data_IF_949260232117
#
_entry.id   IF_949260232117
#
_cell.length_a   1.000
_cell.length_b   1.000
_cell.length_c   1.000
_cell.angle_alpha   90.00
_cell.angle_beta   90.00
_cell.angle_gamma   90.00
#
_symmetry.space_group_name_H-M   'P 1'
#
loop_
_entity.id
_entity.type
_entity.pdbx_description
1 polymer ?
#
# COMPACT_ATOMS: atom_id res chain seq x y z
N UNK A 1 24.10 -13.29 22.59
CA UNK A 1 22.96 -13.67 21.71
C UNK A 1 23.07 -13.63 20.44
N UNK A 2 24.10 -14.69 20.24
CA UNK A 2 24.65 -14.33 18.16
C UNK A 2 23.19 -15.31 17.43
N UNK A 3 22.74 -14.30 16.47
CA UNK A 3 21.37 -14.90 15.66
C UNK A 3 21.89 -15.77 14.42
N UNK A 4 21.70 -16.99 13.92
CA UNK A 4 22.03 -18.01 13.02
C UNK A 4 22.56 -17.25 11.49
N UNK A 5 22.42 -15.73 11.45
CA UNK A 5 22.93 -14.69 10.70
C UNK A 5 24.26 -14.61 10.91
N UNK A 6 24.65 -14.52 12.37
CA UNK A 6 25.57 -14.21 11.85
C UNK A 6 26.96 -15.06 12.24
N UNK A 7 26.59 -16.46 12.60
CA UNK A 7 27.10 -17.46 12.77
C UNK A 7 27.82 -17.99 11.07
N UNK A 8 26.64 -18.04 10.15
CA UNK A 8 27.23 -18.28 8.73
C UNK A 8 27.49 -17.09 7.60
N UNK A 9 27.44 -15.90 8.17
CA UNK A 9 27.44 -14.36 7.47
C UNK A 9 28.73 -13.77 7.66
N UNK A 10 29.21 -13.61 8.92
CA UNK A 10 30.09 -12.80 9.66
C UNK A 10 31.48 -13.54 8.98
N UNK A 11 31.48 -15.20 8.54
CA UNK A 11 33.18 -15.20 8.37
C UNK A 11 33.49 -14.71 6.42
N UNK A 12 32.37 -14.78 6.23
CA UNK A 12 32.25 -13.90 4.75
C UNK A 12 32.46 -12.72 4.69
N UNK A 13 32.12 -11.99 5.35
CA UNK A 13 32.37 -10.81 5.56
C UNK A 13 33.62 -10.54 6.05
N UNK A 14 34.22 -11.00 7.05
CA UNK A 14 35.37 -10.45 7.44
C UNK A 14 36.76 -11.08 6.28
N UNK A 15 36.06 -12.19 5.71
CA UNK A 15 37.19 -12.32 4.43
C UNK A 15 37.58 -11.12 3.07
N UNK A 16 36.31 -10.92 3.27
CA UNK A 16 35.97 -9.76 2.23
C UNK A 16 36.61 -8.40 2.64
N UNK A 17 37.10 -8.43 3.82
CA UNK A 17 37.07 -6.83 4.29
C UNK A 17 38.92 -6.56 4.63
N UNK A 18 39.76 -5.34 4.72
CA UNK A 18 40.77 -5.30 5.00
C UNK A 18 40.64 -5.14 7.00
N UNK A 19 41.79 -5.87 7.67
CA UNK A 19 42.26 -6.09 9.05
C UNK A 19 41.36 -4.57 9.46
N UNK A 20 41.62 -3.34 9.26
CA UNK A 20 41.46 -2.36 10.06
C UNK A 20 39.39 -2.14 9.91
N UNK A 21 38.84 -2.73 9.25
CA UNK A 21 37.39 -2.54 9.47
C UNK A 21 36.56 -3.83 9.86
N UNK A 22 37.01 -4.76 10.26
CA UNK A 22 36.76 -5.86 10.72
C UNK A 22 35.64 -5.46 12.19
N UNK A 23 36.12 -4.46 12.98
CA UNK A 23 35.43 -4.22 13.99
C UNK A 23 34.14 -3.57 13.75
N UNK A 24 33.51 -3.13 12.62
CA UNK A 24 32.20 -2.76 12.10
C UNK A 24 31.67 -4.00 11.29
N UNK A 25 32.13 -5.23 11.00
CA UNK A 25 31.44 -6.27 10.12
C UNK A 25 30.28 -6.60 11.13
N UNK A 26 30.10 -6.71 12.44
CA UNK A 26 29.39 -7.16 12.88
C UNK A 26 28.17 -5.97 13.03
N UNK A 27 28.20 -4.46 13.13
CA UNK A 27 27.27 -4.01 12.77
C UNK A 27 26.89 -3.64 11.32
N UNK A 28 27.66 -3.31 10.41
CA UNK A 28 27.12 -3.84 9.37
C UNK A 28 26.50 -4.72 8.51
N UNK A 29 26.76 -6.19 8.94
CA UNK A 29 25.56 -7.34 8.98
C UNK A 29 24.37 -7.27 9.94
N UNK A 30 24.47 -6.52 10.79
CA UNK A 30 23.24 -6.50 11.95
C UNK A 30 22.43 -5.51 11.12
N UNK A 31 22.82 -4.47 10.60
CA UNK A 31 21.97 -3.24 10.47
C UNK A 31 21.63 -3.93 8.70
N UNK A 32 21.85 -4.39 7.61
CA UNK A 32 21.92 -4.99 6.30
C UNK A 32 20.83 -5.94 6.75
N UNK A 33 21.02 -7.09 7.14
CA UNK A 33 19.53 -8.16 7.54
C UNK A 33 18.66 -7.44 8.70
N UNK A 34 18.84 -6.17 9.41
CA UNK A 34 17.66 -5.40 9.65
C UNK A 34 17.04 -4.66 8.57
N UNK A 35 17.45 -4.38 8.03
CA UNK A 35 17.32 -3.42 6.55
C UNK A 35 16.28 -3.92 5.67
N UNK A 36 16.74 -5.14 5.86
CA UNK A 36 16.16 -6.03 4.36
C UNK A 36 15.00 -6.64 5.16
N UNK A 37 14.86 -7.05 6.56
CA UNK A 37 13.66 -6.97 7.19
C UNK A 37 12.33 -6.27 7.00
N UNK A 38 13.09 -5.10 7.68
CA UNK A 38 12.42 -3.80 7.39
C UNK A 38 11.69 -3.44 5.89
N UNK A 39 12.40 -3.57 5.28
CA UNK A 39 12.44 -3.59 3.63
C UNK A 39 11.08 -4.33 3.01
N UNK A 40 11.24 -5.83 3.82
CA UNK A 40 10.31 -6.54 3.72
C UNK A 40 8.97 -6.59 4.22
N UNK A 41 8.97 -6.13 5.48
CA UNK A 41 7.56 -5.08 6.19
C UNK A 41 6.92 -4.65 5.81
N UNK A 42 7.88 -3.29 5.26
CA UNK A 42 7.01 -2.23 4.44
C UNK A 42 6.22 -2.63 3.15
N UNK A 43 7.33 -3.62 2.36
CA UNK A 43 6.37 -3.72 1.22
C UNK A 43 5.02 -4.73 1.38
N UNK A 44 5.23 -5.38 2.57
CA UNK A 44 3.95 -6.40 2.97
C UNK A 44 2.73 -5.45 3.32
N UNK A 45 2.87 -4.33 4.30
CA UNK A 45 2.06 -3.67 4.55
C UNK A 45 1.47 -2.46 3.23
N UNK A 46 2.67 -2.19 2.48
CA UNK A 46 1.81 -1.13 1.73
C UNK A 46 0.95 -2.58 0.66
N UNK A 47 1.17 -3.68 1.07
CA UNK A 47 0.20 -4.74 -0.12
C UNK A 47 -1.35 -4.51 0.44
N UNK A 48 -1.01 -4.53 1.88
CA UNK A 48 -2.26 -4.53 2.77
C UNK A 48 -2.81 -3.27 2.81
N UNK A 49 -2.14 -1.90 2.79
CA UNK A 49 -2.91 -0.71 2.84
C UNK A 49 -3.58 -0.78 1.51
N UNK A 50 -3.28 -1.42 0.44
CA UNK A 50 -3.40 -1.26 -1.04
C UNK A 50 -4.71 -1.57 -1.48
N UNK A 51 -4.85 -3.14 -1.06
CA UNK A 51 -6.13 -3.78 -0.64
C UNK A 51 -7.31 -3.50 -0.17
N UNK A 52 -7.17 -2.71 1.27
CA UNK A 52 -8.25 -1.66 2.28
C UNK A 52 -8.17 -0.43 0.92
N UNK A 53 -7.78 0.47 0.74
CA UNK A 53 -7.73 1.07 -0.17
C UNK A 53 -8.52 1.18 -1.60
N UNK A 54 -7.91 -0.06 -2.20
CA UNK A 54 -8.53 -0.63 -3.34
C UNK A 54 -10.82 -1.07 -3.36
N UNK A 55 -10.63 -1.68 -2.08
CA UNK A 55 -12.06 -2.11 -1.51
C UNK A 55 -12.80 -0.63 -1.47
N UNK A 56 -12.05 0.18 -0.61
CA UNK A 56 -13.28 1.22 -0.22
C UNK A 56 -13.72 2.47 -1.56
N UNK A 57 -12.39 2.28 -2.80
CA UNK A 57 -12.31 2.70 -3.44
C UNK A 57 -13.57 2.82 -4.49
N UNK A 58 -13.37 0.99 -4.57
CA UNK A 58 -14.34 0.33 -5.57
C UNK A 58 -15.77 0.38 -4.98
N UNK A 59 -16.09 0.24 -3.58
CA UNK A 59 -17.75 0.44 -3.07
C UNK A 59 -17.94 1.97 -3.28
N UNK A 60 -17.08 2.55 -2.85
CA UNK A 60 -17.26 4.45 -3.89
C UNK A 60 -17.71 4.89 -4.58
N UNK A 61 -16.88 3.72 -5.88
CA UNK A 61 -17.10 3.92 -7.44
C UNK A 61 -18.28 3.53 -7.87
N UNK A 62 -18.29 2.14 -7.20
CA UNK A 62 -19.99 1.27 -7.55
C UNK A 62 -21.33 2.14 -7.14
N UNK A 63 -20.86 2.55 -5.74
CA UNK A 63 -22.46 3.22 -5.72
C UNK A 63 -22.50 4.57 -6.46
N UNK A 64 -21.27 5.82 -6.85
CA UNK A 64 -21.80 6.83 -7.57
C UNK A 64 -22.45 6.76 -8.83
N UNK A 65 -21.53 5.22 -9.49
CA UNK A 65 -21.70 4.95 -11.19
C UNK A 65 -23.40 4.36 -10.64
N UNK A 66 -23.55 3.36 -9.90
CA UNK A 66 -25.52 3.28 -9.80
C UNK A 66 -26.29 4.21 -9.78
N UNK A 67 -25.71 5.38 -8.99
CA UNK A 67 -26.20 6.64 -8.37
C UNK A 67 -26.83 7.42 -9.72
N UNK A 68 -25.39 7.69 -10.78
CA UNK A 68 -25.82 8.49 -12.02
C UNK A 68 -26.19 7.57 -13.00
N UNK A 69 -26.50 6.19 -12.94
CA UNK A 69 -27.41 5.21 -14.11
C UNK A 69 -28.52 5.68 -13.45
N UNK A 70 -29.10 5.91 -12.07
CA UNK A 70 -30.48 6.28 -11.97
C UNK A 70 -31.02 7.50 -12.60
N UNK A 71 -30.01 8.44 -12.43
CA UNK A 71 -30.59 10.12 -12.24
C UNK A 71 -30.27 10.33 -13.95
N UNK A 72 -29.98 9.05 -14.78
CA UNK A 72 -30.03 9.47 -16.28
C UNK A 72 -31.33 8.70 -17.07
N UNK A 73 -32.28 8.08 -16.00
CA UNK A 73 -33.43 7.12 -16.07
C UNK A 73 -33.22 5.78 -16.83
N UNK A 74 -32.32 5.61 -16.74
CA UNK A 74 -32.07 4.22 -17.05
C UNK A 74 -32.14 2.92 -16.45
N UNK A 75 -32.77 3.16 -15.26
CA UNK A 75 -32.87 2.47 -14.35
C UNK A 75 -34.28 2.88 -13.75
N UNK A 76 -35.09 2.36 -13.61
CA UNK A 76 -36.17 2.92 -12.92
C UNK A 76 -36.62 1.84 -11.79
N UNK A 77 -36.33 3.05 -10.43
CA UNK A 77 -36.64 2.29 -9.30
C UNK A 77 -37.99 1.77 -9.13
N UNK A 78 -38.16 0.22 -9.41
CA UNK A 78 -38.99 -0.84 -8.95
C UNK A 78 -38.84 -1.19 -7.68
N UNK A 79 -40.02 -1.55 -6.76
CA UNK A 79 -39.12 -2.27 -5.42
C UNK A 79 -38.56 -3.27 -5.25
N UNK A 80 -38.71 -4.53 -6.19
CA UNK A 80 -37.86 -5.22 -6.36
C UNK A 80 -36.04 -4.97 -6.78
N UNK A 81 -36.44 -4.08 -7.48
CA UNK A 81 -34.81 -3.27 -7.97
C UNK A 81 -33.94 -2.89 -6.73
N UNK A 82 -34.57 -1.96 -5.66
CA UNK A 82 -33.99 -2.04 -4.81
C UNK A 82 -33.35 -2.56 -3.66
N UNK A 83 -34.58 -4.42 -4.12
CA UNK A 83 -33.74 -5.17 -2.91
C UNK A 83 -32.85 -6.11 -3.86
N UNK A 84 -32.32 -6.01 -4.84
CA UNK A 84 -31.18 -6.53 -5.54
C UNK A 84 -30.00 -5.49 -6.03
N UNK A 85 -30.51 -4.20 -5.78
CA UNK A 85 -29.31 -3.19 -5.63
C UNK A 85 -28.20 -3.21 -4.98
N UNK A 86 -28.16 -3.57 -3.80
CA UNK A 86 -26.81 -3.68 -2.40
C UNK A 86 -26.32 -4.97 -2.72
N UNK A 87 -26.74 -6.23 -3.78
CA UNK A 87 -25.64 -7.17 -4.22
C UNK A 87 -25.09 -6.81 -5.49
N UNK A 88 -25.76 -6.22 -6.44
CA UNK A 88 -24.87 -5.65 -7.43
C UNK A 88 -24.16 -4.76 -6.94
N UNK A 89 -24.27 -3.78 -6.21
CA UNK A 89 -23.37 -2.85 -5.88
C UNK A 89 -22.32 -3.41 -4.91
N UNK A 90 -22.03 -4.41 -4.04
CA UNK A 90 -21.40 -5.39 -3.99
C UNK A 90 -20.07 -6.11 -5.07
N UNK A 91 -20.76 -6.78 -6.10
CA UNK A 91 -20.25 -7.39 -6.92
C UNK A 91 -19.60 -6.46 -7.67
N UNK A 92 -19.82 -5.19 -8.28
CA UNK A 92 -19.41 -4.33 -8.89
C UNK A 92 -17.87 -3.95 -8.16
N UNK A 93 -18.58 -3.46 -6.61
CA UNK A 93 -17.68 -2.79 -6.23
C UNK A 93 -16.33 -3.75 -6.22
N UNK A 94 -16.61 -5.36 -5.43
CA UNK A 94 -15.65 -6.02 -5.70
C UNK A 94 -14.63 -6.07 -6.91
N UNK A 95 -15.51 -6.28 -7.64
CA UNK A 95 -14.90 -6.49 -9.37
C UNK A 95 -13.86 -5.38 -9.43
N UNK A 96 -14.72 -3.81 -9.63
CA UNK A 96 -13.58 -2.58 -9.37
C UNK A 96 -12.45 -3.07 -8.45
N UNK A 97 -12.70 -3.39 -7.06
CA UNK A 97 -11.63 -3.37 -6.40
C UNK A 97 -10.21 -4.19 -6.69
N UNK A 98 -10.66 -5.71 -7.23
CA UNK A 98 -9.95 -6.53 -7.80
C UNK A 98 -8.99 -5.83 -9.17
N UNK A 99 -9.56 -4.80 -10.12
CA UNK A 99 -8.87 -4.63 -10.62
C UNK A 99 -8.13 -3.50 -10.81
N UNK A 100 -8.64 -2.90 -9.77
CA UNK A 100 -8.02 -1.50 -9.14
C UNK A 100 -6.48 -2.32 -8.16
N UNK A 101 -6.61 -3.61 -7.54
CA UNK A 101 -5.46 -3.79 -6.56
C UNK A 101 -4.52 -4.85 -7.63
N UNK A 102 -5.19 -5.26 -8.96
CA UNK A 102 -4.24 -6.06 -9.81
C UNK A 102 -3.54 -4.23 -10.77
N UNK A 103 -3.92 -3.43 -11.09
CA UNK A 103 -3.49 -2.01 -11.45
C UNK A 103 -2.29 -2.14 -10.52
N UNK A 104 -2.84 -1.94 -8.91
CA UNK A 104 -1.56 -1.18 -8.34
C UNK A 104 -0.37 -2.52 -8.32
N UNK A 105 -0.34 -3.67 -8.01
CA UNK A 105 0.44 -4.65 -8.57
C UNK A 105 1.20 -4.26 -9.53
N UNK A 106 0.55 -4.65 -10.60
CA UNK A 106 1.15 -4.96 -11.91
C UNK A 106 2.25 -3.59 -11.90
N UNK A 107 1.66 -2.29 -11.72
CA UNK A 107 2.58 -0.94 -11.91
C UNK A 107 3.44 -0.70 -10.85
N UNK A 108 3.44 -1.24 -9.97
CA UNK A 108 4.63 -1.26 -8.48
C UNK A 108 4.15 -0.21 -7.80
N UNK A 109 2.87 0.19 -7.65
CA UNK A 109 2.63 1.38 -7.13
C UNK A 109 2.75 2.95 -7.53
N UNK A 110 3.67 2.82 -8.75
CA UNK A 110 4.05 3.96 -9.81
C UNK A 110 2.47 4.65 -10.31
N UNK A 111 2.54 5.77 -10.74
CA UNK A 111 2.11 6.38 -11.55
C UNK A 111 2.22 6.20 -12.93
N UNK A 112 1.50 5.66 -13.62
CA UNK A 112 1.76 5.48 -15.20
C UNK A 112 1.32 6.58 -15.93
N UNK A 113 2.24 7.54 -16.61
CA UNK A 113 1.68 8.43 -17.32
C UNK A 113 0.38 8.33 -18.39
N UNK A 114 -0.80 9.23 -18.40
CA UNK A 114 -0.66 10.43 -17.92
C UNK A 114 -1.63 10.31 -16.20
N UNK A 115 -1.87 9.28 -15.58
CA UNK A 115 -2.53 9.36 -14.03
C UNK A 115 -2.00 9.76 -13.67
N UNK A 116 -0.37 10.06 -13.36
CA UNK A 116 0.25 10.89 -12.36
C UNK A 116 0.11 12.46 -12.55
N UNK A 117 -0.35 12.97 -13.61
CA UNK A 117 -0.38 14.47 -13.72
C UNK A 117 -2.04 14.80 -13.10
N UNK A 118 -2.95 13.83 -13.51
CA UNK A 118 -4.39 13.58 -13.38
C UNK A 118 -4.33 13.35 -11.54
N UNK A 119 -3.78 13.07 -10.98
CA UNK A 119 -4.02 12.42 -9.64
C UNK A 119 -2.71 13.44 -9.01
N UNK A 120 -2.02 14.35 -9.64
CA UNK A 120 -1.18 14.94 -8.77
C UNK A 120 -1.46 15.53 -7.41
N UNK A 121 -2.51 16.22 -7.61
CA UNK A 121 -3.12 16.90 -5.76
C UNK A 121 -3.07 15.83 -4.97
N UNK A 122 -3.33 14.66 -5.57
CA UNK A 122 -4.05 13.23 -3.94
C UNK A 122 -2.53 13.07 -4.04
N UNK A 123 -1.43 12.75 -4.85
CA UNK A 123 -0.30 12.84 -4.43
C UNK A 123 0.71 13.37 -3.28
N UNK A 124 0.07 15.09 -3.64
CA UNK A 124 0.43 15.78 -2.69
C UNK A 124 -0.39 15.20 -1.40
N UNK A 125 -0.99 15.28 -1.30
CA UNK A 125 -2.16 15.21 -0.20
C UNK A 125 -1.87 13.74 0.72
N UNK A 126 -1.64 12.94 0.12
CA UNK A 126 -0.95 11.79 0.93
C UNK A 126 0.32 11.86 1.39
N UNK A 127 1.23 12.74 1.02
CA UNK A 127 2.34 12.76 1.11
C UNK A 127 2.02 13.90 3.31
N UNK A 128 1.20 14.88 2.62
CA UNK A 128 1.27 15.61 3.34
C UNK A 128 0.32 15.32 4.64
N UNK A 129 -0.70 13.64 4.38
CA UNK A 129 -1.38 13.06 5.55
C UNK A 129 -0.09 11.83 6.21
N UNK A 130 0.77 11.61 5.82
CA UNK A 130 2.09 10.84 6.20
C UNK A 130 2.65 12.05 7.28
N UNK A 131 2.92 13.01 6.83
CA UNK A 131 3.88 13.83 7.10
C UNK A 131 3.20 14.27 8.37
N UNK A 132 1.37 14.63 8.50
CA UNK A 132 0.75 15.21 9.71
C UNK A 132 0.66 14.16 10.47
N UNK A 133 0.24 12.93 10.36
CA UNK A 133 0.14 11.77 11.32
C UNK A 133 1.84 11.60 11.59
N UNK A 134 3.01 11.59 10.97
CA UNK A 134 4.14 11.31 11.98
C UNK A 134 4.71 12.80 13.04
N UNK A 135 4.21 13.57 12.73
CA UNK A 135 4.21 14.60 13.45
C UNK A 135 3.09 14.84 14.59
N UNK A 136 2.08 13.98 14.53
CA UNK A 136 0.98 13.93 15.43
C UNK A 136 1.72 13.07 16.73
N UNK A 137 2.33 11.99 16.44
CA UNK A 137 2.74 11.37 17.38
C UNK A 137 4.23 11.62 18.27
N UNK A 138 4.57 13.20 17.77
CA UNK A 138 5.40 13.92 18.66
C UNK A 138 4.71 14.93 20.14
N UNK A 139 3.08 15.31 19.67
CA UNK A 139 2.83 16.00 20.14
C UNK A 139 1.50 15.71 21.16
N UNK A 140 1.81 14.01 21.28
CA UNK A 140 0.61 13.69 22.37
C UNK A 140 1.56 12.90 23.32
N UNK A 141 2.41 13.03 22.97
CA UNK A 141 3.95 12.47 23.71
C UNK A 141 4.19 13.16 25.07
N UNK A 142 3.35 14.89 24.93
CA UNK A 142 4.05 15.84 26.37
C UNK A 142 2.93 15.75 26.90
#
# INVERSE_FOLDING_TARGET
IGGPAKVFLLPLVELALPKPYKRWADVILTYTVRSFAISIAWTLRRVVSSYHSAIRGGLMFSKNLLGYLVDMGYIQKDSEYEAYLPYVDKIVGYAIALLGLWFQLTYGFSLPFPLNVILFPFTILEYALVWMVNNSHYIIGH
#
